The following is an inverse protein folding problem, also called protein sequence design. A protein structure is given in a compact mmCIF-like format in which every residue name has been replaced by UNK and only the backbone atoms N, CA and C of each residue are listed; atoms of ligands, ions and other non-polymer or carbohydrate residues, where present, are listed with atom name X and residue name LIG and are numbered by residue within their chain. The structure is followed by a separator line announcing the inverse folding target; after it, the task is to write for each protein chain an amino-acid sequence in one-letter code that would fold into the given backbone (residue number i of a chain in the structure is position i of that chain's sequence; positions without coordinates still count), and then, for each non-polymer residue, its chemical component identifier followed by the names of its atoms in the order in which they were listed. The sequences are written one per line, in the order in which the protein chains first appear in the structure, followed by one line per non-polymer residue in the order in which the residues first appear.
data_IF_747012041017
#
_entry.id   IF_747012041017
#
_cell.length_a   1.000
_cell.length_b   1.000
_cell.length_c   1.000
_cell.angle_alpha   90.00
_cell.angle_beta   90.00
_cell.angle_gamma   90.00
#
_symmetry.space_group_name_H-M   'P 1'
#
loop_
_entity.id
_entity.type
_entity.pdbx_description
1 polymer ?
#
# COMPACT_ATOMS: atom_id res chain seq x y z
N UNK A 1 4.26 1.03 15.70
CA UNK A 1 4.98 2.27 16.29
C UNK A 1 5.11 3.10 14.78
N UNK A 2 5.55 2.81 13.98
CA UNK A 2 6.18 3.91 12.77
C UNK A 2 5.68 5.15 12.88
N UNK A 3 4.21 5.57 12.95
CA UNK A 3 3.85 6.55 13.06
C UNK A 3 4.22 7.28 14.21
N UNK A 4 4.30 6.40 15.61
CA UNK A 4 4.96 7.56 16.19
C UNK A 4 6.47 8.51 16.06
N UNK A 5 7.08 7.45 15.55
CA UNK A 5 8.38 8.20 14.98
C UNK A 5 8.41 9.01 13.91
N UNK A 6 7.52 9.40 13.28
CA UNK A 6 6.92 10.16 11.85
C UNK A 6 6.72 10.92 13.06
N UNK A 7 5.72 11.10 13.72
CA UNK A 7 5.07 12.47 14.30
C UNK A 7 6.18 13.14 14.95
N UNK A 8 7.55 12.08 16.02
CA UNK A 8 8.05 12.49 16.74
C UNK A 8 9.18 13.95 15.94
N UNK A 9 9.55 12.87 14.50
CA UNK A 9 9.84 13.36 13.87
C UNK A 9 9.82 15.45 13.18
N UNK A 10 7.95 15.19 12.50
CA UNK A 10 7.51 15.73 12.46
C UNK A 10 7.13 16.92 12.66
N UNK A 11 7.05 16.69 14.57
CA UNK A 11 6.16 17.49 15.26
C UNK A 11 7.27 17.70 16.84
N UNK A 12 8.76 18.16 16.81
CA UNK A 12 9.45 18.65 17.73
C UNK A 12 9.14 19.34 18.21
N UNK A 13 8.66 19.32 20.00
CA UNK A 13 8.66 20.40 20.39
C UNK A 13 9.24 21.84 20.38
N UNK A 14 8.37 23.04 20.49
CA UNK A 14 9.28 24.08 20.64
C UNK A 14 8.95 24.61 22.42
N UNK A 15 9.74 25.69 22.23
CA UNK A 15 10.04 25.73 24.09
C UNK A 15 8.58 25.95 24.88
N UNK A 16 7.18 26.04 23.90
CA UNK A 16 5.89 26.59 24.80
C UNK A 16 5.61 24.95 24.92
N UNK A 17 5.91 24.14 24.10
CA UNK A 17 5.41 23.13 24.50
C UNK A 17 7.00 21.36 24.71
N UNK A 18 7.32 22.02 25.26
CA UNK A 18 8.21 21.37 26.30
C UNK A 18 8.26 21.25 27.58
N UNK A 19 7.56 19.92 27.54
CA UNK A 19 7.12 19.90 28.81
C UNK A 19 7.84 18.52 29.96
N UNK A 20 9.60 18.48 29.17
CA UNK A 20 10.43 17.80 30.11
C UNK A 20 11.91 18.52 29.83
N UNK A 21 12.51 18.82 30.41
CA UNK A 21 14.03 19.59 30.34
C UNK A 21 14.76 17.92 29.27
N UNK A 22 15.42 18.71 28.24
CA UNK A 22 16.24 17.47 27.79
C UNK A 22 15.53 16.08 27.03
N UNK A 23 14.24 16.20 27.16
CA UNK A 23 13.18 15.81 25.79
C UNK A 23 12.47 16.00 24.98
N UNK A 24 13.43 16.37 23.57
CA UNK A 24 12.93 17.01 22.65
C UNK A 24 11.42 15.74 21.74
N UNK A 25 10.40 15.79 22.58
CA UNK A 25 9.30 15.16 22.45
C UNK A 25 8.52 15.49 23.26
N UNK A 26 7.24 14.90 22.00
CA UNK A 26 5.94 15.71 22.43
C UNK A 26 4.61 14.20 22.10
N UNK A 27 4.10 14.45 23.01
CA UNK A 27 2.86 13.20 22.72
C UNK A 27 1.46 13.61 21.48
N UNK A 28 1.69 13.28 20.11
CA UNK A 28 1.08 13.31 19.74
C UNK A 28 -0.27 12.42 19.16
N UNK A 29 -1.47 12.39 19.30
CA UNK A 29 -2.91 11.62 19.41
C UNK A 29 -2.56 10.65 18.18
N UNK A 30 -2.90 9.31 18.31
CA UNK A 30 -3.06 8.52 17.42
C UNK A 30 -3.96 7.31 17.67
N UNK A 31 -4.92 7.37 16.15
CA UNK A 31 -6.07 6.58 16.22
C UNK A 31 -5.65 4.99 15.46
N UNK A 32 -6.25 3.92 16.38
CA UNK A 32 -6.32 2.65 15.31
C UNK A 32 -7.40 1.85 15.48
N UNK A 33 -7.32 1.36 14.32
CA UNK A 33 -8.75 0.11 14.74
C UNK A 33 -8.27 -1.13 14.73
N UNK A 34 -9.50 -2.17 15.56
CA UNK A 34 -8.88 -3.49 15.16
C UNK A 34 -8.72 -4.18 13.89
N UNK A 35 -7.64 -4.77 13.93
CA UNK A 35 -7.76 -5.36 12.22
C UNK A 35 -9.04 -6.17 11.95
N UNK A 36 -9.76 -6.88 12.25
CA UNK A 36 -11.23 -7.05 11.54
C UNK A 36 -12.09 -6.33 11.33
N UNK A 37 -12.02 -4.86 11.87
CA UNK A 37 -12.91 -3.74 11.64
C UNK A 37 -12.37 -2.97 11.01
N UNK A 38 -10.74 -2.76 10.69
CA UNK A 38 -10.13 -1.53 9.33
C UNK A 38 -10.36 -1.98 8.38
N UNK A 39 -11.65 -1.45 7.78
CA UNK A 39 -11.62 -1.71 6.33
C UNK A 39 -11.14 -0.63 5.40
N UNK A 40 -10.58 0.12 5.88
CA UNK A 40 -9.87 1.51 5.03
C UNK A 40 -8.45 1.27 4.82
N UNK A 41 -7.56 0.77 5.79
CA UNK A 41 -6.36 0.09 5.85
C UNK A 41 -6.53 -1.61 5.52
N UNK A 42 -6.76 -2.13 5.81
CA UNK A 42 -6.80 -3.77 5.94
C UNK A 42 -7.91 -4.63 5.09
N UNK A 43 -8.69 -3.53 4.68
CA UNK A 43 -9.60 -4.50 3.49
C UNK A 43 -9.82 -5.51 2.46
N UNK A 44 -8.16 -6.01 3.07
CA UNK A 44 -8.06 -7.41 1.68
C UNK A 44 -7.66 -8.38 2.81
N UNK A 45 -8.53 -7.99 4.31
CA UNK A 45 -8.55 -9.08 5.40
C UNK A 45 -10.57 -9.01 5.36
N UNK A 46 -11.10 -8.60 4.49
CA UNK A 46 -13.16 -8.81 4.22
C UNK A 46 -12.80 -10.17 3.81
N UNK A 47 -13.58 -10.69 4.34
CA UNK A 47 -14.44 -11.90 3.80
C UNK A 47 -14.59 -12.60 2.49
N UNK A 48 -15.29 -11.49 1.80
CA UNK A 48 -15.41 -11.28 0.41
C UNK A 48 -14.19 -11.78 -0.10
N UNK A 49 -13.04 -10.68 0.39
CA UNK A 49 -12.06 -10.62 -0.85
C UNK A 49 -11.35 -12.15 -0.55
N UNK A 50 -11.28 -12.31 0.53
CA UNK A 50 -10.38 -13.59 1.22
C UNK A 50 -11.27 -14.61 -0.13
N UNK A 51 -12.38 -14.82 -0.21
CA UNK A 51 -13.34 -15.78 -0.87
C UNK A 51 -12.52 -15.59 -2.51
N UNK A 52 -12.93 -14.52 -2.82
CA UNK A 52 -12.35 -13.86 -4.14
C UNK A 52 -10.56 -14.11 -4.37
N UNK A 53 -10.09 -14.04 -3.48
CA UNK A 53 -8.24 -13.99 -4.17
C UNK A 53 -8.33 -15.80 -3.97
N UNK A 54 -8.93 -16.21 -3.50
CA UNK A 54 -8.45 -17.99 -3.21
C UNK A 54 -9.44 -18.78 -5.07
N UNK A 55 -10.58 -17.66 -4.98
CA UNK A 55 -10.95 -18.07 -6.36
C UNK A 55 -10.17 -17.65 -7.92
N UNK A 56 -9.46 -16.61 -7.93
CA UNK A 56 -8.61 -16.39 -8.83
C UNK A 56 -7.41 -17.34 -8.37
N UNK A 57 -7.00 -17.17 -7.11
CA UNK A 57 -5.33 -18.26 -7.43
C UNK A 57 -5.86 -19.65 -8.24
N UNK A 58 -6.58 -20.20 -7.48
CA UNK A 58 -7.77 -21.23 -8.49
C UNK A 58 -8.17 -21.58 -9.78
N UNK A 59 -8.19 -20.07 -10.04
CA UNK A 59 -8.89 -19.98 -11.66
C UNK A 59 -7.76 -20.68 -12.77
N UNK A 60 -8.18 -21.36 -14.33
CA UNK A 60 -7.48 -21.57 -14.98
C UNK A 60 -6.90 -20.84 -15.33
N UNK A 61 -6.64 -19.64 -15.52
CA UNK A 61 -5.94 -18.88 -16.16
C UNK A 61 -4.48 -18.69 -15.85
N UNK A 62 -4.96 -18.09 -14.04
CA UNK A 62 -4.08 -18.49 -13.02
C UNK A 62 -3.21 -19.82 -12.51
N UNK A 63 -4.09 -20.92 -12.81
CA UNK A 63 -2.82 -21.70 -12.58
C UNK A 63 -2.05 -22.34 -14.09
N UNK A 64 -2.60 -21.47 -14.86
CA UNK A 64 -1.49 -21.66 -16.09
C UNK A 64 -0.63 -20.90 -15.83
N UNK A 65 -0.71 -19.67 -15.69
CA UNK A 65 0.28 -18.15 -15.23
C UNK A 65 1.45 -19.01 -14.26
N UNK A 66 0.90 -19.92 -13.33
CA UNK A 66 1.87 -20.08 -11.68
C UNK A 66 2.85 -21.34 -12.42
N UNK A 67 1.92 -22.30 -13.85
CA UNK A 67 2.41 -23.81 -14.26
C UNK A 67 3.97 -23.24 -14.84
N UNK A 68 3.68 -21.71 -15.11
CA UNK A 68 5.19 -21.70 -16.16
C UNK A 68 6.58 -21.47 -15.21
N UNK A 69 6.43 -21.50 -14.03
CA UNK A 69 7.31 -21.42 -12.75
C UNK A 69 7.37 -22.68 -11.73
N UNK A 70 6.86 -23.79 -12.56
CA UNK A 70 6.93 -24.85 -11.81
C UNK A 70 8.10 -25.32 -11.24
N UNK A 71 8.84 -25.42 -12.21
CA UNK A 71 10.02 -25.88 -12.13
C UNK A 71 11.17 -25.16 -10.80
N UNK A 72 10.86 -23.57 -10.60
CA UNK A 72 11.45 -22.67 -9.41
C UNK A 72 11.06 -22.93 -8.09
N UNK A 73 9.31 -23.30 -8.85
CA UNK A 73 8.46 -23.51 -7.56
C UNK A 73 8.81 -24.88 -6.78
N UNK A 74 9.25 -25.99 -7.32
CA UNK A 74 9.68 -27.19 -7.11
C UNK A 74 11.11 -26.86 -6.35
N UNK A 75 11.76 -26.16 -7.13
CA UNK A 75 13.45 -26.35 -6.27
C UNK A 75 13.38 -25.41 -4.98
N UNK A 76 12.23 -24.65 -4.97
CA UNK A 76 11.96 -23.56 -3.68
C UNK A 76 11.83 -24.62 -2.08
N UNK A 77 10.35 -25.29 -2.70
CA UNK A 77 9.47 -26.54 -2.03
C UNK A 77 10.31 -27.19 -1.85
N UNK A 78 11.59 -27.66 -2.08
CA UNK A 78 12.60 -28.69 -2.03
C UNK A 78 13.79 -28.67 -0.74
N UNK A 79 13.94 -27.43 -1.07
CA UNK A 79 15.19 -26.87 -0.33
C UNK A 79 14.66 -26.22 0.84
N UNK A 80 13.32 -25.59 1.03
CA UNK A 80 12.68 -24.71 2.30
C UNK A 80 11.54 -25.78 2.93
N UNK A 81 10.80 -26.84 2.09
CA UNK A 81 9.87 -27.92 2.84
C UNK A 81 8.53 -26.27 2.77
N UNK A 82 8.78 -25.63 2.15
CA UNK A 82 7.34 -25.17 2.18
C UNK A 82 6.82 -25.61 1.24
N UNK A 83 5.12 -25.68 0.87
CA UNK A 83 4.15 -26.55 -0.25
C UNK A 83 3.75 -24.68 -0.87
N UNK A 84 4.83 -24.87 -1.92
CA UNK A 84 4.55 -23.41 -2.60
C UNK A 84 2.78 -23.55 -3.83
N UNK A 85 2.11 -23.28 -3.43
CA UNK A 85 0.92 -23.12 -4.32
C UNK A 85 0.04 -21.77 -5.23
N UNK A 86 1.01 -20.80 -4.57
CA UNK A 86 0.33 -19.67 -5.43
C UNK A 86 1.47 -18.36 -5.15
N UNK A 87 1.20 -17.36 -5.36
CA UNK A 87 2.25 -16.57 -5.79
C UNK A 87 2.80 -15.87 -4.28
N UNK A 88 1.52 -15.87 -3.68
CA UNK A 88 1.48 -15.42 -1.90
C UNK A 88 2.52 -16.25 -1.38
N UNK A 89 2.73 -17.39 -1.54
CA UNK A 89 3.64 -18.26 -1.18
C UNK A 89 5.27 -17.94 -1.19
N UNK A 90 5.51 -17.51 -2.51
CA UNK A 90 6.90 -17.01 -2.56
C UNK A 90 6.93 -15.62 -1.91
N UNK A 91 5.48 -14.47 -2.04
CA UNK A 91 5.74 -13.83 -1.26
C UNK A 91 5.78 -13.64 0.50
N UNK A 92 5.62 -14.56 0.80
CA UNK A 92 5.61 -14.38 2.09
C UNK A 92 7.10 -14.61 2.26
N UNK A 93 8.15 -16.03 1.65
CA UNK A 93 9.34 -16.14 1.49
C UNK A 93 10.62 -15.41 1.28
N UNK A 94 9.76 -14.16 0.42
CA UNK A 94 10.76 -12.90 0.40
C UNK A 94 10.91 -12.09 1.34
N UNK A 95 10.26 -11.66 2.31
CA UNK A 95 9.82 -11.03 3.56
C UNK A 95 10.89 -12.01 4.43
N UNK A 96 10.87 -13.39 4.75
CA UNK A 96 11.76 -13.76 5.16
C UNK A 96 13.62 -13.63 4.63
N UNK A 97 13.46 -14.02 3.69
CA UNK A 97 14.89 -13.97 2.71
C UNK A 97 15.82 -12.74 3.25
N UNK A 98 14.73 -11.81 2.34
CA UNK A 98 15.21 -10.03 2.62
C UNK A 98 15.61 -9.67 4.38
N UNK A 99 14.90 -10.30 5.34
CA UNK A 99 15.27 -10.06 6.65
C UNK A 99 16.35 -10.14 6.91
N UNK A 100 16.26 -11.89 6.60
CA UNK A 100 17.98 -12.47 7.09
C UNK A 100 19.08 -11.28 6.84
N UNK A 101 18.76 -11.07 5.46
CA UNK A 101 20.13 -10.51 4.48
C UNK A 101 20.43 -9.34 5.36
N UNK A 102 19.21 -8.52 5.42
CA UNK A 102 19.54 -7.01 5.88
C UNK A 102 19.99 -7.08 7.41
N UNK A 103 19.76 -8.18 7.92
CA UNK A 103 20.09 -8.10 9.34
C UNK A 103 21.43 -9.14 9.13
N UNK A 104 22.07 -9.53 8.47
CA UNK A 104 23.48 -9.70 7.75
C UNK A 104 23.78 -11.32 8.61
N UNK A 105 22.47 -11.88 8.02
CA UNK A 105 22.88 -13.45 7.73
C UNK A 105 23.31 -13.91 6.70
N UNK A 106 24.17 -14.84 6.92
CA UNK A 106 24.21 -15.59 5.93
C UNK A 106 23.30 -16.55 5.22
N UNK A 107 22.81 -16.08 4.08
CA UNK A 107 21.84 -16.68 2.86
C UNK A 107 22.47 -18.35 3.21
N UNK A 108 21.50 -19.47 2.94
CA UNK A 108 21.70 -20.51 2.28
C UNK A 108 22.53 -20.98 0.72
N UNK A 109 23.09 -21.52 0.91
CA UNK A 109 23.96 -22.15 -0.39
C UNK A 109 22.56 -21.79 -1.73
N UNK A 110 21.71 -22.70 -1.45
CA UNK A 110 20.34 -22.56 -2.25
C UNK A 110 19.38 -21.37 -3.02
N UNK A 111 19.71 -19.96 -1.72
CA UNK A 111 19.03 -19.11 -2.12
C UNK A 111 20.12 -18.50 -3.26
N UNK A 112 21.07 -18.68 -3.84
CA UNK A 112 21.91 -18.74 -4.84
C UNK A 112 21.44 -18.47 -6.51
N UNK A 113 20.59 -19.18 -6.11
CA UNK A 113 19.99 -19.50 -7.62
C UNK A 113 18.90 -18.65 -8.03
N UNK A 114 17.80 -18.38 -6.85
CA UNK A 114 16.74 -17.61 -7.26
C UNK A 114 16.36 -16.32 -6.48
N UNK A 115 17.42 -15.75 -5.30
CA UNK A 115 17.85 -14.73 -4.45
C UNK A 115 18.43 -13.74 -5.34
N UNK A 116 18.53 -12.42 -5.04
CA UNK A 116 16.84 -11.60 -5.30
C UNK A 116 16.18 -11.56 -6.60
N UNK A 117 16.71 -11.71 -7.69
CA UNK A 117 15.64 -11.09 -8.60
C UNK A 117 14.66 -12.45 -8.99
N UNK A 118 14.86 -13.86 -8.60
CA UNK A 118 13.13 -14.64 -9.36
C UNK A 118 12.58 -14.34 -8.08
N UNK A 119 12.73 -14.80 -6.71
CA UNK A 119 11.85 -14.48 -5.57
C UNK A 119 11.18 -13.31 -5.89
N UNK A 120 12.00 -11.97 -5.82
CA UNK A 120 11.25 -10.62 -6.26
C UNK A 120 10.44 -10.37 -7.18
N UNK A 121 10.75 -11.01 -8.35
CA UNK A 121 9.59 -10.77 -9.48
C UNK A 121 8.41 -12.03 -9.16
N UNK A 122 8.65 -12.95 -8.71
CA UNK A 122 7.14 -13.37 -8.19
C UNK A 122 6.73 -13.39 -7.27
N UNK A 123 7.08 -12.74 -6.02
CA UNK A 123 6.39 -11.83 -4.98
C UNK A 123 5.68 -10.76 -5.74
N UNK A 124 6.39 -9.99 -6.26
CA UNK A 124 5.65 -9.01 -6.99
C UNK A 124 4.25 -9.40 -7.55
N UNK A 125 4.27 -10.53 -8.36
CA UNK A 125 3.22 -11.11 -9.03
C UNK A 125 1.84 -10.89 -8.34
N UNK A 126 1.98 -11.38 -7.01
CA UNK A 126 0.85 -11.44 -5.85
C UNK A 126 0.62 -10.34 -5.66
N UNK A 127 0.96 -9.21 -5.82
CA UNK A 127 0.39 -7.95 -6.19
C UNK A 127 -1.12 -7.80 -6.88
N UNK A 128 -0.57 -8.42 -8.21
CA UNK A 128 -1.71 -8.16 -9.43
C UNK A 128 -2.58 -8.83 -9.31
N UNK A 129 -2.23 -10.31 -8.77
CA UNK A 129 -3.56 -11.21 -7.80
C UNK A 129 -4.36 -10.80 -7.08
N UNK A 130 -4.00 -10.07 -6.18
CA UNK A 130 -4.25 -9.41 -5.18
C UNK A 130 -5.18 -8.36 -5.96
N UNK A 131 -4.80 -7.90 -7.17
CA UNK A 131 -5.30 -6.51 -7.59
C UNK A 131 -5.87 -6.78 -9.12
N UNK A 132 -6.52 -8.12 -8.77
CA UNK A 132 -6.90 -8.93 -10.64
C UNK A 132 -8.32 -8.85 -10.57
N UNK A 133 -9.62 -8.84 -9.71
CA UNK A 133 -10.80 -8.43 -9.61
C UNK A 133 -11.05 -6.90 -9.51
N UNK A 134 -12.05 -6.00 -9.87
CA UNK A 134 -12.57 -4.81 -9.46
C UNK A 134 -13.18 -4.98 -8.20
N UNK A 135 -14.13 -6.02 -7.89
CA UNK A 135 -14.20 -6.12 -6.26
C UNK A 135 -13.33 -6.29 -5.23
N UNK A 136 -12.21 -6.79 -5.76
CA UNK A 136 -11.09 -7.11 -4.72
C UNK A 136 -10.08 -5.36 -4.62
N UNK A 137 -10.19 -4.55 -6.15
CA UNK A 137 -9.59 -3.53 -5.99
C UNK A 137 -10.50 -2.48 -5.04
N UNK A 138 -11.83 -2.47 -4.45
CA UNK A 138 -12.99 -2.04 -4.02
C UNK A 138 -12.66 -2.38 -2.80
N UNK A 139 -12.19 -3.42 -1.99
CA UNK A 139 -11.68 -3.56 -0.97
C UNK A 139 -10.49 -3.46 -0.64
N UNK A 140 -9.51 -3.56 -1.53
CA UNK A 140 -8.10 -3.35 -1.28
C UNK A 140 -7.96 -1.73 -0.67
N UNK A 141 -7.99 -0.97 -1.89
CA UNK A 141 -7.72 0.11 -2.14
C UNK A 141 -8.97 0.88 -1.86
N UNK A 142 -10.50 1.13 -2.01
CA UNK A 142 -11.32 1.89 -2.62
C UNK A 142 -12.25 2.48 -1.34
N UNK A 143 -12.11 1.39 0.10
CA UNK A 143 -12.31 2.01 1.33
C UNK A 143 -11.19 3.52 1.91
N UNK A 144 -10.09 3.01 1.19
CA UNK A 144 -9.29 4.32 1.70
C UNK A 144 -9.41 5.59 0.91
N UNK A 145 -9.24 5.08 -0.85
CA UNK A 145 -9.66 5.90 -1.46
C UNK A 145 -11.04 7.21 -1.38
N UNK A 146 -12.10 6.22 -0.88
CA UNK A 146 -13.22 7.02 -0.19
C UNK A 146 -13.25 7.71 0.88
N UNK A 147 -12.61 7.85 1.80
CA UNK A 147 -12.53 8.59 3.33
C UNK A 147 -11.40 9.55 2.62
N UNK A 148 -10.31 9.33 1.64
CA UNK A 148 -9.46 10.45 1.19
C UNK A 148 -10.55 11.71 0.01
N UNK A 149 -11.79 10.89 -0.36
CA UNK A 149 -12.15 11.84 -1.05
C UNK A 149 -13.44 12.47 -0.11
N UNK A 150 -13.59 12.12 0.60
CA UNK A 150 -14.71 12.44 1.34
C UNK A 150 -14.14 13.70 2.95
N UNK A 151 -12.51 13.10 3.34
CA UNK A 151 -12.22 14.17 4.15
C UNK A 151 -11.68 15.76 2.80
N UNK A 152 -11.34 15.29 1.55
CA UNK A 152 -10.93 16.23 0.63
C UNK A 152 -12.36 17.15 0.48
N UNK A 153 -13.73 16.35 0.49
CA UNK A 153 -14.76 17.26 0.47
C UNK A 153 -15.29 17.99 1.04
N UNK A 154 -14.90 17.41 2.73
CA UNK A 154 -15.22 17.95 4.22
C UNK A 154 -14.00 19.04 3.93
N UNK A 155 -12.99 19.25 3.81
CA UNK A 155 -12.14 20.63 3.80
C UNK A 155 -12.30 21.66 2.70
N UNK A 156 -12.99 21.20 1.82
CA UNK A 156 -12.76 22.16 0.79
C UNK A 156 -14.87 22.78 1.15
N UNK A 157 -15.58 21.74 0.99
CA UNK A 157 -16.84 22.29 0.95
C UNK A 157 -17.50 22.57 2.47
N UNK A 158 -16.85 22.30 3.69
CA UNK A 158 -17.83 21.75 4.86
C UNK A 158 -16.45 22.97 5.98
N UNK A 159 -17.37 23.47 6.53
CA UNK A 159 -16.79 24.78 7.68
C UNK A 159 -16.47 24.12 9.05
N UNK A 160 -17.09 22.37 9.35
CA UNK A 160 -16.96 21.93 10.45
C UNK A 160 -15.28 21.56 10.79
N UNK A 161 -14.44 21.46 10.13
CA UNK A 161 -13.18 21.24 10.35
C UNK A 161 -12.37 22.02 9.93
N UNK A 162 -12.03 23.38 9.56
CA UNK A 162 -11.21 23.81 9.06
C UNK A 162 -9.65 24.31 9.30
N UNK A 163 -9.46 23.51 10.14
CA UNK A 163 -7.96 23.52 10.78
C UNK A 163 -7.36 22.43 10.47
N UNK A 164 -7.70 21.23 10.17
CA UNK A 164 -7.24 19.84 9.61
C UNK A 164 -6.31 20.18 8.45
N UNK A 165 -4.87 19.82 8.42
CA UNK A 165 -4.68 19.94 7.00
C UNK A 165 -3.50 18.89 6.58
N UNK A 166 -3.86 17.90 7.54
CA UNK A 166 -2.73 16.53 7.24
C UNK A 166 -3.79 15.44 7.61
N UNK A 167 -3.83 14.55 7.08
CA UNK A 167 -3.97 12.86 7.30
C UNK A 167 -3.17 12.21 6.95
N UNK A 168 -2.42 11.28 7.98
CA UNK A 168 -1.55 10.45 7.83
C UNK A 168 -2.01 9.11 8.41
N UNK A 169 -1.70 8.24 7.53
CA UNK A 169 -1.83 6.84 7.74
C UNK A 169 -0.57 5.71 7.64
N UNK A 170 -0.14 4.88 8.84
CA UNK A 170 0.85 4.25 8.94
C UNK A 170 0.02 2.95 8.68
N UNK A 171 0.49 2.05 7.51
CA UNK A 171 -0.24 1.12 6.75
C UNK A 171 1.25 -0.22 6.45
N UNK A 172 1.21 -1.16 5.54
CA UNK A 172 1.90 -1.33 5.08
C UNK A 172 1.99 -1.76 3.46
N UNK A 173 3.46 -2.28 3.14
CA UNK A 173 3.80 -2.33 1.79
C UNK A 173 2.74 -2.48 0.75
N UNK A 174 1.89 -3.64 1.08
CA UNK A 174 0.96 -3.78 0.55
C UNK A 174 -0.12 -2.94 0.06
N UNK A 175 -0.58 -1.89 0.93
CA UNK A 175 -1.12 -0.42 0.80
C UNK A 175 -0.80 0.12 -0.41
N UNK A 176 0.44 0.74 -0.40
CA UNK A 176 1.46 1.58 -1.11
C UNK A 176 1.05 0.88 -2.64
N UNK A 177 1.61 -0.29 -3.11
CA UNK A 177 1.40 -1.22 -3.70
C UNK A 177 0.01 -1.43 -4.95
N UNK A 178 -1.17 -2.00 -3.44
CA UNK A 178 -2.73 -1.88 -4.16
C UNK A 178 -2.93 -0.28 -4.55
N UNK A 179 -2.26 0.60 -3.99
CA UNK A 179 -2.94 2.36 -4.50
C UNK A 179 -2.56 2.95 -5.47
N UNK A 180 -1.02 2.49 -5.81
CA UNK A 180 -0.27 2.70 -7.20
C UNK A 180 -1.02 2.08 -8.05
N UNK A 181 -1.30 0.91 -8.04
CA UNK A 181 -2.07 0.32 -8.62
C UNK A 181 -3.12 0.49 -9.76
N UNK A 182 -3.95 0.59 -8.45
CA UNK A 182 -5.44 1.73 -8.53
C UNK A 182 -5.42 2.64 -9.20
N UNK A 183 -4.55 3.35 -8.74
CA UNK A 183 -4.26 4.73 -9.53
C UNK A 183 -3.60 4.91 -11.09
N UNK A 184 -2.96 3.43 -11.38
CA UNK A 184 -2.39 3.50 -12.62
C UNK A 184 -0.94 3.94 -13.10
N UNK A 185 -0.18 4.06 -11.85
CA UNK A 185 1.26 4.88 -11.68
C UNK A 185 2.09 3.73 -10.87
N UNK A 186 2.22 2.37 -10.80
CA UNK A 186 2.40 1.28 -10.28
C UNK A 186 3.68 1.25 -11.25
N UNK A 187 4.64 1.00 -11.00
CA UNK A 187 6.06 0.30 -11.55
C UNK A 187 6.18 -0.83 -10.89
N UNK A 188 6.46 -2.19 -11.44
CA UNK A 188 6.64 -3.89 -10.80
C UNK A 188 7.53 -3.29 -9.60
N UNK A 189 7.71 -3.32 -8.36
CA UNK A 189 8.38 -3.44 -7.11
C UNK A 189 7.93 -4.08 -5.82
N UNK A 190 8.93 -3.96 -4.50
CA UNK A 190 8.35 -4.25 -3.29
C UNK A 190 8.77 -2.82 -3.10
N UNK A 191 7.63 -2.06 -2.18
CA UNK A 191 8.00 -1.01 -2.00
C UNK A 191 8.50 -1.36 -0.11
N UNK A 192 10.05 0.05 0.09
CA UNK A 192 10.99 -0.10 0.43
C UNK A 192 10.36 0.21 2.38
N UNK A 193 11.02 -0.48 3.25
CA UNK A 193 10.70 0.87 4.40
C UNK A 193 10.66 2.07 4.28
N UNK A 194 9.65 2.58 4.85
CA UNK A 194 9.44 4.52 5.18
C UNK A 194 8.99 4.46 4.02
N UNK A 195 8.49 3.89 2.92
CA UNK A 195 8.05 4.17 1.58
C UNK A 195 7.18 5.11 2.32
N UNK A 196 6.69 5.86 0.92
CA UNK A 196 5.07 6.55 1.25
C UNK A 196 4.41 7.11 0.02
N UNK A 197 2.98 7.31 -0.11
CA UNK A 197 2.40 8.09 -1.06
C UNK A 197 1.81 8.93 -0.46
N UNK A 198 2.24 10.67 -1.33
CA UNK A 198 1.03 12.06 -0.57
C UNK A 198 0.25 12.04 -1.52
N UNK A 199 -0.89 12.58 -1.18
CA UNK A 199 -2.24 13.10 -2.28
C UNK A 199 -2.38 14.67 -1.92
N UNK A 200 -1.22 15.34 -2.19
CA UNK A 200 -1.81 16.69 -2.01
C UNK A 200 -3.08 17.52 -3.18
N UNK A 201 -4.00 18.43 -1.96
CA UNK A 201 -5.16 18.69 -2.39
C UNK A 201 -4.88 19.99 -2.68
N UNK A 202 -4.65 20.52 -3.79
CA UNK A 202 -4.27 21.65 -4.60
C UNK A 202 -5.49 22.86 -5.09
N UNK A 203 -5.59 23.90 -4.66
CA UNK A 203 -6.07 24.97 -5.91
C UNK A 203 -5.30 26.03 -6.68
N UNK A 204 -5.44 26.32 -7.86
CA UNK A 204 -4.77 26.47 -8.95
C UNK A 204 -5.78 26.72 -9.84
N UNK A 205 -6.26 28.53 -10.24
CA UNK A 205 -6.79 29.43 -10.62
C UNK A 205 -8.15 29.00 -10.50
N UNK A 206 -8.55 28.98 -9.26
CA UNK A 206 -9.76 28.13 -8.86
C UNK A 206 -10.65 27.08 -8.92
N UNK A 207 -9.17 25.95 -9.33
CA UNK A 207 -9.73 24.52 -9.16
C UNK A 207 -8.79 23.98 -8.45
N UNK A 208 -9.76 23.15 -7.85
CA UNK A 208 -8.92 22.20 -7.30
C UNK A 208 -8.62 20.65 -8.30
N UNK A 209 -7.10 20.35 -7.34
CA UNK A 209 -6.99 19.07 -8.17
C UNK A 209 -6.18 18.46 -6.98
N UNK A 210 -5.97 17.17 -7.47
CA UNK A 210 -5.30 16.25 -6.71
C UNK A 210 -3.34 16.36 -7.33
N UNK A 211 -2.35 16.64 -6.99
CA UNK A 211 -1.23 16.11 -6.60
C UNK A 211 -0.53 14.95 -6.50
N UNK A 212 0.06 14.08 -6.84
CA UNK A 212 0.56 12.94 -6.68
C UNK A 212 1.72 12.49 -6.21
N UNK A 213 2.69 12.27 -5.03
CA UNK A 213 4.13 11.77 -5.10
C UNK A 213 3.91 10.36 -4.17
N UNK A 214 5.04 9.88 -4.53
CA UNK A 214 5.51 8.80 -4.27
C UNK A 214 7.26 8.56 -3.92
N UNK A 215 7.65 8.53 -2.83
CA UNK A 215 9.17 8.05 -2.33
C UNK A 215 9.19 6.56 -1.89
N UNK A 216 10.30 6.08 -2.15
CA UNK A 216 10.78 4.93 -2.21
C UNK A 216 12.17 4.31 -1.67
N UNK A 217 12.72 5.86 -1.19
CA UNK A 217 13.83 5.68 -0.87
C UNK A 217 15.17 5.44 -2.27
N UNK A 218 14.77 5.08 -3.36
CA UNK A 218 14.98 5.02 -4.34
C UNK A 218 16.76 6.18 -4.80
N UNK A 219 16.46 7.06 -4.66
CA UNK A 219 16.73 8.49 -5.50
C UNK A 219 16.45 9.26 -4.23
N UNK A 220 16.57 11.17 -5.05
CA UNK A 220 17.09 12.28 -4.08
C UNK A 220 15.90 12.69 -4.12
N UNK A 221 14.63 12.19 -3.35
CA UNK A 221 13.29 12.56 -2.83
C UNK A 221 12.32 11.92 -3.72
N UNK A 222 10.78 12.52 -3.00
CA UNK A 222 9.79 12.31 -3.86
C UNK A 222 9.35 12.38 -4.91
N UNK A 223 8.90 11.18 -5.70
CA UNK A 223 8.72 11.47 -7.33
C UNK A 223 7.45 11.87 -7.42
N UNK A 224 7.46 12.41 -8.72
CA UNK A 224 5.97 13.53 -9.05
C UNK A 224 5.42 12.09 -9.97
N UNK A 225 4.33 11.86 -9.64
CA UNK A 225 3.36 10.63 -10.39
C UNK A 225 2.59 11.41 -11.29
N UNK A 226 2.31 11.08 -12.25
CA UNK A 226 1.47 10.72 -13.49
C UNK A 226 0.33 10.39 -13.48
N UNK A 227 -1.03 9.87 -13.12
CA UNK A 227 -1.97 9.43 -13.47
C UNK A 227 -2.09 9.45 -14.89
N UNK A 228 -2.73 7.91 -15.65
CA UNK A 228 -3.45 7.79 -16.52
C UNK A 228 -4.62 9.15 -16.56
N UNK A 229 -4.56 9.15 -18.49
CA UNK A 229 -5.89 10.39 -18.29
C UNK A 229 -5.25 11.96 -18.11
N UNK A 230 -4.71 12.07 -16.77
CA UNK A 230 -4.39 13.30 -15.88
C UNK A 230 -2.94 13.89 -16.45
N UNK A 231 -2.76 15.16 -16.30
CA UNK A 231 -1.59 15.68 -15.83
C UNK A 231 -0.80 15.33 -14.60
N UNK A 232 -0.31 15.64 -14.61
CA UNK A 232 1.01 15.97 -13.18
C UNK A 232 -0.22 16.69 -11.80
N UNK A 233 -1.03 17.58 -12.39
CA UNK A 233 -2.10 17.86 -12.04
C UNK A 233 -3.50 17.74 -12.23
N UNK A 234 -4.44 16.46 -11.71
CA UNK A 234 -5.25 16.44 -11.73
C UNK A 234 -6.65 16.86 -11.30
N UNK A 235 -7.71 17.13 -12.09
CA UNK A 235 -8.63 17.95 -11.70
C UNK A 235 -9.57 17.39 -10.80
N UNK A 236 -9.81 17.75 -9.63
CA UNK A 236 -10.73 16.72 -8.43
C UNK A 236 -11.78 16.02 -9.09
N UNK A 237 -12.26 16.80 -9.97
CA UNK A 237 -13.25 16.42 -10.23
C UNK A 237 -13.14 14.95 -11.06
N UNK A 238 -12.12 15.45 -12.44
CA UNK A 238 -11.73 13.80 -12.69
C UNK A 238 -10.91 13.08 -12.19
N UNK A 239 -10.27 13.24 -11.01
CA UNK A 239 -10.03 12.59 -10.48
C UNK A 239 -10.64 11.27 -9.51
N UNK A 240 -12.26 12.36 -9.44
CA UNK A 240 -12.92 11.54 -8.91
C UNK A 240 -13.70 10.26 -9.98
N UNK A 241 -13.91 10.81 -11.00
CA UNK A 241 -14.41 9.58 -12.07
C UNK A 241 -13.66 9.09 -12.13
N UNK A 242 -11.58 8.93 -12.52
CA UNK A 242 -10.94 8.23 -12.75
C UNK A 242 -11.14 6.99 -11.27
N UNK A 243 -11.44 7.13 -10.05
CA UNK A 243 -11.60 5.90 -9.33
C UNK A 243 -12.99 5.75 -9.12
N UNK A 244 -13.80 6.43 -9.34
CA UNK A 244 -15.00 5.76 -9.00
C UNK A 244 -15.67 4.47 -8.45
N UNK A 245 -15.13 3.43 -9.82
CA UNK A 245 -15.09 2.37 -10.20
C UNK A 245 -14.92 1.17 -8.80
N UNK A 246 -14.03 2.51 -8.19
CA UNK A 246 -13.05 1.26 -6.99
C UNK A 246 -14.13 1.76 -5.83
N UNK A 247 -15.22 2.65 -5.69
CA UNK A 247 -15.51 2.98 -4.49
C UNK A 247 -16.59 1.85 -4.10
N UNK A 248 -16.24 1.05 -2.67
CA UNK A 248 -17.34 0.11 -2.54
C UNK A 248 -18.63 0.53 -1.55
N UNK A 249 -19.74 -0.18 -2.03
CA UNK A 249 -20.79 -0.43 -1.25
C UNK A 249 -20.62 -0.75 0.70
N UNK A 250 -21.12 -0.12 1.34
CA UNK A 250 -21.09 -0.64 2.90
C UNK A 250 -20.67 -1.91 2.80
N UNK A 251 -21.19 -2.14 2.54
CA UNK A 251 -21.65 -4.16 2.75
C UNK A 251 -20.87 -4.74 1.87
N UNK A 252 -20.06 -4.61 1.29
CA UNK A 252 -18.92 -5.38 0.19
C UNK A 252 -18.27 -6.00 0.88
N UNK A 253 -17.71 -5.60 2.10
CA UNK A 253 -17.09 -6.24 2.97
C UNK A 253 -17.38 -8.21 3.70
N UNK A 254 -18.29 -8.26 3.70
CA UNK A 254 -19.24 -8.90 4.51
C UNK A 254 -19.56 -8.76 5.73
N UNK A 255 -20.24 -9.60 6.09
CA UNK A 255 -20.29 -10.09 8.02
C UNK A 255 -19.25 -11.22 8.53
#
# INVERSE_FOLDING_TARGET
MSLQLVLAGLFPPQEDSMWKDGLYWQPVPYNYHQRHQDKVLLGTLCPKYLELYDEVSNSAEMLEEFAKFKETFDYISEHTGLKVTRFYDVYNLYFGISTEEEWGFQLPEWTETVWPETITTLAIKDYFVAMARTEMRKMATGYFLNKVLEDTKAKIFSSLQPGRKMHLYSAHENNIAELLISLGVFEPHVPNYGAYVILEIHRVDNVYGVMIFYENYDGDGPRRLKMPECEVFCPLDKFMTLVQDYIPPDDLCGR
#
